data_IF_497346597209
#
_entry.id   IF_497346597209
#
_cell.length_a   1.000
_cell.length_b   1.000
_cell.length_c   1.000
_cell.angle_alpha   90.00
_cell.angle_beta   90.00
_cell.angle_gamma   90.00
#
_symmetry.space_group_name_H-M   'P 1'
#
loop_
_entity.id
_entity.type
_entity.pdbx_description
1 polymer ?
#
# COMPACT_ATOMS: atom_id res chain seq x y z
N UNK A 1 23.31 18.33 1.78
CA UNK A 1 23.74 16.49 1.96
C UNK A 1 23.22 16.00 1.45
N UNK A 2 23.31 14.11 1.16
CA UNK A 2 22.78 13.06 1.00
C UNK A 2 22.01 12.68 3.03
N UNK A 3 22.86 13.23 3.61
CA UNK A 3 22.65 13.03 5.35
C UNK A 3 20.96 13.67 5.67
N UNK A 4 21.12 14.73 5.18
CA UNK A 4 19.93 15.83 5.26
C UNK A 4 18.77 15.43 4.66
N UNK A 5 18.83 14.96 3.14
CA UNK A 5 18.23 14.38 2.27
C UNK A 5 17.34 12.90 2.77
N UNK A 6 18.22 12.14 3.17
CA UNK A 6 17.62 10.55 4.25
C UNK A 6 16.90 10.91 5.12
N UNK A 7 17.07 12.19 6.34
CA UNK A 7 16.36 12.46 6.79
C UNK A 7 15.16 13.10 6.80
N UNK A 8 15.18 13.81 5.96
CA UNK A 8 13.76 14.52 5.12
C UNK A 8 12.98 13.56 4.75
N UNK A 9 13.17 12.49 3.62
CA UNK A 9 12.31 11.82 2.82
C UNK A 9 12.11 11.34 3.47
N UNK A 10 12.76 10.19 4.73
CA UNK A 10 12.58 9.49 5.38
C UNK A 10 11.42 9.59 6.33
N UNK A 11 11.36 10.88 6.57
CA UNK A 11 10.16 11.39 7.83
C UNK A 11 9.15 11.61 7.12
N UNK A 12 9.20 12.36 6.11
CA UNK A 12 8.15 13.14 5.02
C UNK A 12 7.31 11.92 4.71
N UNK A 13 8.29 10.65 3.54
CA UNK A 13 7.69 9.34 3.26
C UNK A 13 7.00 8.25 4.67
N UNK A 14 7.88 8.64 5.57
CA UNK A 14 7.07 7.88 6.81
C UNK A 14 5.75 8.45 7.18
N UNK A 15 5.35 9.64 7.30
CA UNK A 15 3.95 10.45 7.99
C UNK A 15 2.70 10.62 6.57
N UNK A 16 3.61 10.47 5.60
CA UNK A 16 2.88 10.24 4.52
C UNK A 16 2.07 8.85 4.41
N UNK A 17 2.99 7.68 4.56
CA UNK A 17 2.22 6.10 4.74
C UNK A 17 2.01 5.72 5.92
N UNK A 18 2.11 6.06 6.94
CA UNK A 18 1.31 6.37 7.80
C UNK A 18 0.08 6.70 7.83
N UNK A 19 -0.24 8.38 7.15
CA UNK A 19 -1.80 8.57 6.95
C UNK A 19 -2.23 7.96 6.06
N UNK A 20 -1.92 7.63 4.76
CA UNK A 20 -2.76 7.02 4.16
C UNK A 20 -2.99 6.11 4.23
N UNK A 21 -1.89 5.10 4.72
CA UNK A 21 -1.98 3.52 5.01
C UNK A 21 -3.03 3.48 6.77
N UNK A 22 -3.19 4.93 7.14
CA UNK A 22 -4.45 4.94 8.48
C UNK A 22 -6.01 4.04 8.14
N UNK A 23 -6.48 4.59 7.15
CA UNK A 23 -7.68 4.31 7.01
C UNK A 23 -8.03 2.95 6.10
N UNK A 24 -6.99 2.14 5.17
CA UNK A 24 -7.37 0.93 5.35
C UNK A 24 -6.97 0.02 6.40
N UNK A 25 -5.99 0.28 7.41
CA UNK A 25 -6.14 -0.36 8.66
C UNK A 25 -7.18 -0.20 9.29
N UNK A 26 -7.84 0.58 9.53
CA UNK A 26 -8.98 1.13 10.28
C UNK A 26 -9.72 0.68 9.99
N UNK A 27 -9.97 0.05 8.79
CA UNK A 27 -11.21 -0.47 7.73
C UNK A 27 -11.41 -1.87 8.06
N UNK A 28 -10.08 -2.37 8.21
CA UNK A 28 -9.97 -3.91 7.61
C UNK A 28 -9.77 -4.11 8.88
N UNK A 29 -9.58 -3.44 10.71
CA UNK A 29 -9.53 -3.94 11.72
C UNK A 29 -11.81 -3.77 12.38
N UNK A 30 -11.81 -2.64 11.59
CA UNK A 30 -13.63 -2.64 11.72
C UNK A 30 -14.06 -3.92 11.14
N UNK A 31 -13.43 -4.11 9.74
CA UNK A 31 -14.36 -5.50 9.13
C UNK A 31 -13.91 -6.57 9.99
N UNK A 32 -13.05 -6.99 10.88
CA UNK A 32 -12.54 -8.14 11.28
C UNK A 32 -13.09 -8.21 12.39
N UNK A 33 -13.12 -7.48 13.13
CA UNK A 33 -13.62 -7.05 14.41
C UNK A 33 -15.36 -7.56 14.61
N UNK A 34 -16.22 -6.92 13.34
CA UNK A 34 -17.26 -6.61 13.39
C UNK A 34 -17.98 -7.76 12.20
N UNK A 35 -17.53 -7.75 11.12
CA UNK A 35 -18.19 -8.33 10.12
C UNK A 35 -17.51 -10.32 10.29
N UNK A 36 -16.94 -10.44 11.14
CA UNK A 36 -16.20 -11.83 11.22
C UNK A 36 -15.70 -12.25 9.60
N UNK A 37 -15.78 -11.84 8.61
CA UNK A 37 -14.53 -11.84 7.14
C UNK A 37 -14.42 -11.07 6.75
N UNK A 38 -13.22 -10.88 5.96
CA UNK A 38 -12.30 -10.18 5.53
C UNK A 38 -12.86 -9.60 4.35
N UNK A 39 -14.09 -10.24 4.07
CA UNK A 39 -14.42 -10.19 2.65
C UNK A 39 -16.09 -10.35 3.23
N UNK A 40 -17.18 -9.25 2.42
CA UNK A 40 -18.27 -8.66 3.20
C UNK A 40 -19.24 -9.75 2.39
N UNK A 41 -20.09 -9.76 2.73
CA UNK A 41 -21.58 -11.35 2.56
C UNK A 41 -20.89 -11.51 1.02
N UNK A 42 -20.82 -11.06 0.23
CA UNK A 42 -20.02 -11.68 -1.12
C UNK A 42 -19.00 -13.14 -0.48
N UNK A 43 -19.44 -14.25 -1.43
CA UNK A 43 -18.49 -15.31 -0.99
C UNK A 43 -17.43 -15.11 -2.13
N UNK A 44 -16.83 -14.12 -1.71
CA UNK A 44 -15.60 -13.13 -2.46
C UNK A 44 -14.36 -15.13 -2.37
N UNK A 45 -13.84 -14.86 -3.76
CA UNK A 45 -12.75 -15.90 -3.09
C UNK A 45 -11.93 -15.75 -2.68
N UNK A 46 -11.59 -17.10 -1.82
CA UNK A 46 -10.60 -17.14 -0.33
C UNK A 46 -9.66 -16.29 -0.67
N UNK A 47 -8.48 -16.74 -2.19
CA UNK A 47 -7.49 -15.67 -2.49
C UNK A 47 -7.55 -14.84 -2.46
N UNK A 48 -8.49 -13.71 -2.21
CA UNK A 48 -8.87 -12.17 -2.26
C UNK A 48 -8.70 -12.05 -1.36
N UNK A 49 -8.89 -12.40 -0.02
CA UNK A 49 -8.80 -11.95 1.07
C UNK A 49 -7.30 -12.34 1.87
N UNK A 50 -6.56 -13.43 1.63
CA UNK A 50 -5.30 -13.52 1.20
C UNK A 50 -4.23 -12.55 1.01
N UNK A 51 -4.69 -12.69 -0.44
CA UNK A 51 -4.32 -11.11 -1.57
C UNK A 51 -3.76 -9.99 -0.63
N UNK A 52 -5.22 -9.75 -0.19
CA UNK A 52 -5.30 -8.43 0.76
C UNK A 52 -4.73 -8.41 1.88
N UNK A 53 -4.80 -9.38 2.85
CA UNK A 53 -3.39 -9.58 3.98
C UNK A 53 -2.09 -9.45 3.80
N UNK A 54 -2.01 -10.10 2.60
CA UNK A 54 -0.05 -10.11 2.04
C UNK A 54 0.22 -8.54 1.74
N UNK A 55 -0.87 -7.75 1.32
CA UNK A 55 -0.77 -6.56 0.91
C UNK A 55 -0.75 -5.50 1.72
N UNK A 56 -1.68 -5.48 2.58
CA UNK A 56 -1.39 -4.83 4.20
C UNK A 56 -0.07 -4.86 4.72
N UNK A 57 -0.02 -6.39 4.84
CA UNK A 57 1.61 -6.70 5.46
C UNK A 57 2.59 -6.44 4.74
N UNK A 58 2.69 -6.30 3.59
CA UNK A 58 3.62 -5.65 2.79
C UNK A 58 3.48 -3.54 2.68
N UNK A 59 2.44 -3.12 2.75
CA UNK A 59 2.64 -1.65 3.60
C UNK A 59 2.90 -1.16 4.27
N UNK A 60 2.71 -2.36 5.44
CA UNK A 60 3.35 -2.08 7.60
C UNK A 60 4.90 -2.35 7.36
N UNK A 61 5.31 -3.44 6.86
CA UNK A 61 6.97 -3.57 6.43
C UNK A 61 7.56 -2.34 5.59
N UNK A 62 6.80 -1.51 4.58
CA UNK A 62 7.22 -0.63 4.20
C UNK A 62 7.41 0.86 5.27
N UNK A 63 6.23 0.96 5.64
CA UNK A 63 5.95 2.18 6.64
C UNK A 63 7.51 2.02 7.61
N UNK A 64 7.45 0.53 8.09
CA UNK A 64 8.33 0.46 9.07
C UNK A 64 9.74 0.55 8.71
N UNK A 65 10.06 0.26 7.55
CA UNK A 65 11.41 -0.14 6.48
C UNK A 65 11.56 1.87 6.66
N UNK A 66 10.84 2.84 6.06
CA UNK A 66 10.68 3.88 6.30
C UNK A 66 11.48 4.81 7.40
N UNK A 67 10.83 4.24 8.57
CA UNK A 67 11.25 4.76 9.85
C UNK A 67 12.72 4.85 9.80
N UNK A 68 13.22 3.96 9.75
CA UNK A 68 15.11 3.03 9.56
C UNK A 68 15.68 4.90 9.06
N UNK A 69 15.20 5.06 7.83
CA UNK A 69 16.16 5.87 6.67
C UNK A 69 16.61 7.65 7.65
N UNK A 70 16.03 7.85 8.42
CA UNK A 70 16.05 9.10 8.85
C UNK A 70 17.69 8.43 10.10
N UNK A 71 17.62 6.91 10.43
CA UNK A 71 18.81 6.47 11.41
C UNK A 71 19.81 6.67 10.25
N UNK A 72 19.47 5.96 8.84
CA UNK A 72 20.51 5.79 7.89
C UNK A 72 21.29 7.13 7.74
N UNK A 73 20.75 8.51 7.73
CA UNK A 73 20.56 9.71 7.61
C UNK A 73 21.80 10.36 8.59
N UNK A 74 21.42 9.78 10.02
CA UNK A 74 22.74 10.26 11.13
C UNK A 74 23.86 9.61 10.72
N UNK A 75 23.72 8.02 10.78
CA UNK A 75 25.07 7.70 10.38
C UNK A 75 25.94 8.44 9.39
N UNK A 76 25.30 8.76 7.87
CA UNK A 76 26.00 8.93 6.93
C UNK A 76 26.78 10.78 7.24
N UNK A 77 25.84 11.23 8.29
CA UNK A 77 26.28 12.47 8.99
C UNK A 77 27.56 12.44 9.67
N UNK A 78 28.22 11.59 10.43
CA UNK A 78 29.04 11.24 11.29
C UNK A 78 30.20 10.83 10.48
N UNK A 79 31.44 10.77 10.54
CA UNK A 79 32.66 10.66 9.76
C UNK A 79 32.90 9.11 10.47
N UNK A 80 32.94 9.32 11.53
CA UNK A 80 33.12 7.86 12.34
C UNK A 80 32.34 6.32 12.09
N UNK A 81 30.80 6.41 11.82
CA UNK A 81 29.95 6.00 11.61
C UNK A 81 29.71 5.55 10.11
N UNK A 82 30.22 6.80 9.63
CA UNK A 82 29.71 6.17 8.11
C UNK A 82 29.49 5.08 7.42
N UNK A 83 28.71 4.56 7.00
CA UNK A 83 28.07 3.21 6.47
C UNK A 83 28.72 3.73 4.41
N UNK A 84 29.18 2.22 4.30
CA UNK A 84 29.60 1.71 3.12
C UNK A 84 28.51 2.34 2.15
N UNK A 85 28.94 2.23 0.64
CA UNK A 85 27.97 2.41 -0.32
C UNK A 85 27.10 1.61 -0.41
N UNK A 86 28.08 0.27 -0.62
CA UNK A 86 26.82 -0.69 -0.63
C UNK A 86 26.20 -1.11 0.38
N UNK A 87 26.24 -0.77 1.44
CA UNK A 87 25.17 -0.87 2.48
C UNK A 87 23.93 0.33 2.78
N UNK A 88 24.53 1.34 2.12
CA UNK A 88 22.94 2.12 2.13
C UNK A 88 22.36 1.72 0.74
N UNK A 89 23.06 1.86 -0.43
CA UNK A 89 22.49 0.91 -1.22
C UNK A 89 21.51 0.18 -1.13
N UNK A 90 22.15 -0.98 -0.88
CA UNK A 90 21.09 -1.95 -0.13
C UNK A 90 20.19 -1.84 0.67
N UNK A 91 20.03 -0.89 1.35
CA UNK A 91 18.93 -0.78 2.40
C UNK A 91 17.74 0.24 1.38
N UNK A 92 18.34 0.83 0.68
CA UNK A 92 17.36 1.71 -0.39
C UNK A 92 16.74 0.31 -0.88
N UNK A 93 17.59 -0.36 -1.86
CA UNK A 93 17.08 -1.90 -2.71
C UNK A 93 16.03 -2.05 -1.84
N UNK A 94 15.98 -2.95 -0.93
CA UNK A 94 15.47 -3.67 0.40
C UNK A 94 14.00 -2.74 0.08
N UNK A 95 13.87 -1.41 0.31
CA UNK A 95 12.66 -0.60 0.73
C UNK A 95 11.67 -0.12 -0.37
N UNK A 96 13.08 -0.43 -1.71
CA UNK A 96 12.10 -0.26 -3.29
C UNK A 96 11.43 -1.42 -3.77
N UNK A 97 12.04 -2.51 -3.34
CA UNK A 97 12.10 -4.16 -3.78
C UNK A 97 10.46 -4.41 -2.95
N UNK A 98 10.15 -4.23 -2.08
CA UNK A 98 9.42 -4.29 -1.11
C UNK A 98 8.55 -3.28 -1.40
N UNK A 99 8.17 -2.23 -1.63
CA UNK A 99 7.61 -1.04 -2.33
C UNK A 99 6.69 -1.33 -3.52
N UNK A 100 7.58 -1.93 -4.55
CA UNK A 100 7.46 -2.59 -5.58
C UNK A 100 6.26 -3.30 -5.97
N UNK A 101 6.69 -4.42 -5.30
CA UNK A 101 6.04 -5.92 -4.92
C UNK A 101 4.47 -5.28 -4.18
N UNK A 102 4.23 -4.30 -3.33
CA UNK A 102 3.21 -3.43 -2.92
C UNK A 102 2.29 -3.10 -3.93
N UNK A 103 2.87 -2.41 -4.67
CA UNK A 103 1.79 -1.73 -6.06
C UNK A 103 1.58 -3.22 -6.73
N UNK A 104 2.60 -4.04 -7.22
CA UNK A 104 1.90 -5.01 -8.34
C UNK A 104 0.73 -5.84 -7.27
N UNK A 105 0.96 -6.36 -5.77
CA UNK A 105 -0.06 -6.83 -5.19
C UNK A 105 -1.41 -5.88 -5.33
N UNK A 106 -1.30 -4.70 -5.00
CA UNK A 106 -2.31 -3.70 -5.11
C UNK A 106 -3.17 -3.48 -6.02
N UNK A 107 -2.59 -3.92 -7.68
CA UNK A 107 -3.11 -3.55 -8.53
C UNK A 107 -3.56 -4.94 -8.66
N UNK A 108 -3.43 -6.33 -8.73
CA UNK A 108 -3.86 -7.29 -8.53
C UNK A 108 -5.13 -7.44 -7.72
N UNK A 109 -5.13 -7.43 -6.37
CA UNK A 109 -6.34 -7.38 -5.77
C UNK A 109 -7.06 -6.55 -6.30
N UNK A 110 -6.79 -4.87 -6.97
CA UNK A 110 -7.94 -4.00 -6.79
C UNK A 110 -8.49 -4.77 -8.91
N UNK A 111 -7.87 -5.05 -9.54
CA UNK A 111 -8.16 -5.65 -10.77
C UNK A 111 -9.39 -6.88 -10.50
N UNK A 112 -8.64 -8.09 -9.68
CA UNK A 112 -9.79 -8.85 -9.39
C UNK A 112 -11.32 -8.01 -8.67
N UNK A 113 -10.85 -7.29 -7.87
CA UNK A 113 -12.00 -7.13 -6.83
C UNK A 113 -13.24 -5.66 -7.84
N UNK A 114 -12.93 -5.01 -9.18
CA UNK A 114 -13.19 -4.57 -9.74
C UNK A 114 -14.51 -5.53 -11.07
N UNK A 115 -13.32 -6.29 -11.47
CA UNK A 115 -13.87 -7.45 -12.43
C UNK A 115 -15.24 -7.96 -11.86
N UNK A 116 -14.68 -8.65 -10.36
CA UNK A 116 -16.36 -8.86 -9.76
C UNK A 116 -17.51 -7.91 -9.58
N UNK A 117 -17.02 -6.56 -9.58
CA UNK A 117 -18.14 -5.72 -9.34
C UNK A 117 -18.50 -5.62 -10.75
N UNK A 118 -18.13 -5.70 -12.06
CA UNK A 118 -17.97 -5.64 -13.32
C UNK A 118 -19.26 -6.65 -13.23
N UNK A 119 -18.90 -8.12 -13.31
CA UNK A 119 -19.36 -9.04 -13.56
C UNK A 119 -20.93 -9.17 -12.89
N UNK A 120 -21.03 -8.67 -12.07
CA UNK A 120 -22.10 -7.86 -11.18
C UNK A 120 -23.14 -7.50 -11.59
N UNK A 121 -22.63 -6.64 -11.95
CA UNK A 121 -23.28 -5.44 -12.70
C UNK A 121 -24.24 -5.98 -14.40
N UNK A 122 -22.84 -6.58 -15.20
CA UNK A 122 -23.33 -7.12 -16.10
C UNK A 122 -24.54 -8.26 -16.34
N UNK A 123 -24.23 -9.01 -14.74
CA UNK A 123 -25.10 -10.44 -14.63
C UNK A 123 -26.89 -9.72 -13.92
N UNK A 124 -26.79 -8.25 -13.48
CA UNK A 124 -27.76 -7.87 -13.03
C UNK A 124 -29.09 -7.50 -14.26
N UNK A 125 -30.51 -7.61 -13.89
CA UNK A 125 -30.84 -7.38 -15.18
C UNK A 125 -31.27 -5.85 -15.61
N UNK A 126 -30.84 -5.67 -16.55
CA UNK A 126 -30.56 -3.79 -17.15
C UNK A 126 -31.88 -3.08 -17.30
N UNK A 127 -32.56 -3.60 -16.45
CA UNK A 127 -33.63 -2.29 -16.22
C UNK A 127 -33.33 -1.24 -15.46
N UNK A 128 -33.34 0.23 -16.35
CA UNK A 128 -32.42 1.66 -16.45
C UNK A 128 -32.36 2.02 -14.77
N UNK A 129 -31.53 1.90 -14.02
CA UNK A 129 -31.41 2.73 -13.10
C UNK A 129 -31.15 1.75 -12.07
N UNK A 130 -29.30 1.45 -11.33
CA UNK A 130 -29.58 0.62 -10.10
C UNK A 130 -30.61 1.41 -8.86
N UNK A 131 -31.56 0.58 -8.59
CA UNK A 131 -32.59 0.95 -7.52
C UNK A 131 -31.90 -0.16 -6.48
N UNK A 132 -31.51 0.89 -5.34
CA UNK A 132 -30.90 0.55 -3.97
C UNK A 132 -32.22 -0.20 -3.89
N UNK A 133 -32.49 -1.64 -3.69
CA UNK A 133 -33.65 -2.15 -2.99
C UNK A 133 -33.61 -2.45 -1.71
N UNK A 134 -33.99 -1.22 -0.51
CA UNK A 134 -34.19 -1.49 1.03
C UNK A 134 -34.62 -3.06 1.47
N UNK A 135 -35.33 -3.64 0.41
CA UNK A 135 -36.53 -4.86 0.99
C UNK A 135 -35.73 -6.26 1.03
N UNK A 136 -35.77 -7.01 2.01
CA UNK A 136 -35.00 -7.94 2.33
C UNK A 136 -36.06 -9.27 1.43
N UNK A 137 -35.75 -9.35 0.39
CA UNK A 137 -36.78 -10.33 -0.31
C UNK A 137 -35.74 -11.74 -0.14
N UNK A 138 -36.24 -12.75 0.10
CA UNK A 138 -35.49 -14.33 0.95
C UNK A 138 -34.61 -14.73 -0.74
N UNK A 139 -34.18 -13.98 -1.82
CA UNK A 139 -33.74 -14.70 -2.77
C UNK A 139 -32.06 -14.01 -2.96
N UNK A 140 -31.53 -14.42 -3.08
CA UNK A 140 -30.12 -14.91 -2.89
C UNK A 140 -29.46 -13.13 -3.63
N UNK A 141 -29.95 -12.37 -3.82
CA UNK A 141 -29.40 -11.05 -4.92
C UNK A 141 -28.08 -10.58 -3.58
N UNK A 142 -27.21 -11.20 -3.87
CA UNK A 142 -25.58 -9.99 -3.95
C UNK A 142 -25.85 -8.56 -4.02
N UNK A 143 -25.84 -7.96 -2.53
CA UNK A 143 -25.82 -6.45 -2.70
C UNK A 143 -24.30 -5.64 -2.51
N UNK A 144 -24.36 -4.66 -3.97
CA UNK A 144 -22.84 -3.78 -3.30
C UNK A 144 -23.69 -3.11 -2.53
N UNK A 145 -22.49 -3.37 -1.59
CA UNK A 145 -22.49 -2.79 0.18
C UNK A 145 -21.71 -1.32 -0.17
N UNK A 146 -21.82 -0.51 0.56
CA UNK A 146 -21.05 0.91 1.39
C UNK A 146 -19.66 0.37 1.33
N UNK A 147 -19.83 -0.85 2.04
CA UNK A 147 -18.61 -1.89 2.66
C UNK A 147 -17.33 -2.33 1.66
N UNK A 148 -17.92 -2.23 0.29
CA UNK A 148 -17.37 -2.82 -1.30
C UNK A 148 -16.61 -1.56 -1.61
N UNK A 149 -17.29 -0.36 -2.22
CA UNK A 149 -16.89 0.94 -2.12
C UNK A 149 -15.91 1.44 -1.04
N UNK A 150 -15.86 0.98 0.48
CA UNK A 150 -15.08 1.66 1.03
C UNK A 150 -14.04 0.79 0.88
N UNK A 151 -13.69 -0.66 0.72
CA UNK A 151 -12.63 -1.61 0.48
C UNK A 151 -12.04 -0.80 -0.44
N UNK A 152 -12.74 -0.95 -1.89
CA UNK A 152 -11.86 -0.19 -3.28
C UNK A 152 -11.82 1.09 -2.74
N UNK A 153 -11.87 1.58 -2.29
CA UNK A 153 -11.57 3.30 -1.86
C UNK A 153 -9.86 2.99 -0.86
N UNK A 154 -10.00 1.68 0.16
CA UNK A 154 -8.77 1.37 0.79
C UNK A 154 -7.75 0.80 0.06
N UNK A 155 -7.63 0.26 -0.89
CA UNK A 155 -7.20 -0.46 -1.54
C UNK A 155 -6.52 0.79 -2.68
N UNK A 156 -7.12 1.74 -3.20
CA UNK A 156 -6.67 2.77 -3.99
C UNK A 156 -5.55 3.44 -3.09
N UNK A 157 -5.99 4.09 -1.60
CA UNK A 157 -4.67 4.75 -0.76
C UNK A 157 -3.67 3.90 -0.55
N UNK A 158 -4.06 2.31 -0.13
CA UNK A 158 -2.93 1.42 -0.33
C UNK A 158 -1.95 1.69 -1.02
N UNK A 159 -2.11 1.15 -2.87
CA UNK A 159 -2.07 1.57 -4.11
C UNK A 159 -0.88 2.78 -4.11
N UNK A 160 -1.40 4.27 -4.23
CA UNK A 160 -0.98 5.35 -3.57
C UNK A 160 -0.27 5.71 -2.81
N UNK A 161 -0.45 4.98 -1.39
CA UNK A 161 0.87 4.83 -0.35
C UNK A 161 2.49 4.13 -1.26
N UNK A 162 2.09 3.04 -1.83
CA UNK A 162 2.92 2.55 -2.23
C UNK A 162 3.37 2.78 -3.78
N UNK A 163 3.19 3.63 -4.41
CA UNK A 163 3.58 4.00 -5.30
C UNK A 163 4.26 5.01 -5.00
N UNK A 164 3.91 6.07 -4.29
CA UNK A 164 4.80 7.51 -3.13
C UNK A 164 6.04 6.46 -2.46
N UNK A 165 6.01 5.79 -2.20
CA UNK A 165 7.30 4.99 -1.35
C UNK A 165 7.99 4.62 -2.72
N UNK A 166 7.99 4.30 -3.46
CA UNK A 166 8.84 3.15 -4.62
C UNK A 166 9.25 4.62 -5.10
N UNK A 167 8.57 5.69 -5.46
CA UNK A 167 8.91 7.28 -5.77
C UNK A 167 10.03 8.06 -4.90
N UNK A 168 9.96 7.84 -3.55
CA UNK A 168 11.15 8.13 -2.57
C UNK A 168 12.16 7.08 -2.39
N UNK A 169 11.62 5.88 -2.84
CA UNK A 169 12.86 4.85 -2.88
C UNK A 169 13.83 5.13 -3.65
N UNK A 170 13.05 5.69 -5.24
CA UNK A 170 14.35 5.70 -6.45
C UNK A 170 15.05 6.93 -6.63
N UNK A 171 13.97 8.00 -5.98
CA UNK A 171 14.91 9.40 -5.55
C UNK A 171 16.47 9.39 -4.48
N UNK A 172 15.68 8.47 -3.41
CA UNK A 172 16.84 8.02 -2.48
C UNK A 172 17.95 7.30 -3.39
N UNK A 173 18.25 6.78 -3.86
CA UNK A 173 18.60 5.72 -4.92
C UNK A 173 19.61 6.40 -5.48
N UNK A 174 18.60 7.29 -6.68
CA UNK A 174 19.37 8.39 -7.67
C UNK A 174 20.58 9.41 -6.94
N UNK A 175 19.63 9.65 -5.50
CA UNK A 175 20.47 10.62 -4.78
C UNK A 175 22.09 10.12 -4.32
N UNK A 176 22.18 8.54 -3.81
CA UNK A 176 22.82 7.79 -3.56
C UNK A 176 23.88 7.85 -4.14
N UNK A 177 23.54 7.24 -5.28
CA UNK A 177 24.67 7.18 -6.64
C UNK A 177 25.37 8.17 -6.78
N UNK A 178 24.70 9.35 -7.44
CA UNK A 178 25.46 10.66 -7.54
C UNK A 178 26.18 11.37 -6.56
N UNK A 179 25.58 10.77 -5.73
CA UNK A 179 26.69 11.65 -4.60
C UNK A 179 27.58 10.68 -4.24
N UNK A 180 27.98 9.40 -4.05
CA UNK A 180 28.98 8.71 -4.06
C UNK A 180 30.14 8.62 -5.80
N UNK A 181 29.64 8.44 -6.32
CA UNK A 181 30.01 8.86 -7.78
C UNK A 181 30.82 10.28 -7.58
N UNK A 182 30.28 11.62 -7.09
CA UNK A 182 31.09 12.92 -7.13
C UNK A 182 32.63 12.89 -6.07
N UNK A 183 32.26 11.71 -5.12
CA UNK A 183 33.21 11.73 -4.21
C UNK A 183 34.39 10.47 -4.77
N UNK A 184 34.53 10.62 -6.22
CA UNK A 184 35.53 9.43 -6.41
C UNK A 184 36.47 9.67 -7.68
N UNK A 185 35.97 11.02 -8.26
CA UNK A 185 36.61 11.90 -8.85
C UNK A 185 36.99 13.38 -8.13
#
# INVERSE_FOLDING_TARGET
GLAKTFQRTGRVGFWVQVVMGAFPVILMLYVFTFSGSLTGPRHGLPIVSYLTAINLLLLVFVVFWFSRYPGVGRKIADPATRPSEGNVTRTVWTGLIASSLGVVFSMLVMLIEVSQLLFYFLAAPQGGVPTIQTTPTSMGGSWVSAVDFASLMALVLVLAAEVLATIFGLWLLFRTTHTYESLKD
#
